data_IF_594345886393
#
_entry.id   IF_594345886393
#
_cell.length_a   1.000
_cell.length_b   1.000
_cell.length_c   1.000
_cell.angle_alpha   90.00
_cell.angle_beta   90.00
_cell.angle_gamma   90.00
#
_symmetry.space_group_name_H-M   'P 1'
#
loop_
_entity.id
_entity.type
_entity.pdbx_description
1 polymer ?
#
# COMPACT_ATOMS: atom_id res chain seq x y z
N UNK A 1 6.93 -23.46 -2.64
CA UNK A 1 7.63 -22.29 -1.88
C UNK A 1 8.73 -23.14 -0.69
N UNK A 2 10.38 -22.22 -0.76
CA UNK A 2 10.38 -22.33 0.70
C UNK A 2 9.65 -21.91 1.80
N UNK A 3 10.34 -23.07 2.75
CA UNK A 3 9.77 -22.73 4.49
C UNK A 3 10.17 -21.32 4.78
N UNK A 4 9.45 -20.22 4.51
CA UNK A 4 9.39 -18.80 5.83
C UNK A 4 9.22 -18.77 6.91
N UNK A 5 9.68 -18.42 7.73
CA UNK A 5 9.52 -18.30 9.11
C UNK A 5 8.69 -16.78 9.52
N UNK A 6 7.51 -17.39 10.01
CA UNK A 6 6.66 -15.53 9.91
C UNK A 6 7.02 -14.88 10.57
N UNK A 7 8.00 -14.93 11.52
CA UNK A 7 8.38 -13.71 12.13
C UNK A 7 9.52 -13.29 11.59
N UNK A 8 9.73 -13.58 10.32
CA UNK A 8 10.87 -12.92 9.30
C UNK A 8 9.78 -11.94 8.09
N UNK A 9 8.82 -12.45 8.46
CA UNK A 9 7.58 -11.45 7.19
C UNK A 9 7.13 -9.77 7.84
N UNK A 10 7.53 -9.13 7.13
CA UNK A 10 6.89 -7.95 7.53
C UNK A 10 5.70 -7.57 6.24
N UNK A 11 4.62 -7.41 7.13
CA UNK A 11 3.63 -7.13 6.16
C UNK A 11 3.68 -5.45 6.32
N UNK A 12 2.77 -5.07 4.87
CA UNK A 12 3.01 -3.76 4.48
C UNK A 12 1.49 -3.19 3.66
N UNK A 13 1.09 -2.06 3.34
CA UNK A 13 0.36 -1.42 2.81
C UNK A 13 0.31 -0.13 2.98
N UNK A 14 0.07 0.49 1.93
CA UNK A 14 0.26 2.26 1.82
C UNK A 14 -1.07 3.39 1.78
N UNK A 15 -0.95 4.49 1.87
CA UNK A 15 -2.12 5.13 1.70
C UNK A 15 -1.28 6.57 0.80
N UNK A 16 -2.26 6.83 -0.14
CA UNK A 16 -1.43 7.76 -1.36
C UNK A 16 -2.47 8.87 -1.53
N UNK A 17 -2.44 9.86 -1.42
CA UNK A 17 -3.15 11.25 -2.04
C UNK A 17 -2.48 12.01 -3.24
N UNK A 18 -3.39 12.57 -4.29
CA UNK A 18 -3.01 13.94 -4.77
C UNK A 18 -2.03 14.47 -3.83
N UNK A 19 -1.05 15.12 -4.84
CA UNK A 19 0.05 16.04 -4.06
C UNK A 19 -0.56 17.27 -3.60
N UNK A 20 -1.10 17.70 -4.51
CA UNK A 20 -2.51 18.84 -3.99
C UNK A 20 -3.38 18.58 -3.93
N UNK A 21 -4.80 19.21 -3.34
CA UNK A 21 -6.10 19.43 -3.33
C UNK A 21 -6.20 19.30 -5.04
N UNK A 22 -5.99 20.46 -5.45
CA UNK A 22 -6.58 20.91 -6.49
C UNK A 22 -5.29 20.40 -7.77
N UNK A 23 -6.02 20.06 -9.29
CA UNK A 23 -5.13 20.34 -10.18
C UNK A 23 -4.37 21.72 -10.36
N UNK A 24 -5.35 22.53 -9.87
CA UNK A 24 -4.45 24.04 -9.92
C UNK A 24 -3.34 24.52 -9.01
N UNK A 25 -3.21 23.92 -7.85
CA UNK A 25 -2.11 24.07 -6.89
C UNK A 25 -1.02 22.87 -7.13
N UNK A 26 -0.59 22.63 -8.24
CA UNK A 26 0.48 22.41 -9.12
C UNK A 26 1.70 23.10 -9.49
N UNK A 27 2.63 22.33 -9.45
CA UNK A 27 3.74 23.46 -10.48
C UNK A 27 3.10 23.56 -11.49
N UNK A 28 3.44 24.17 -12.54
CA UNK A 28 2.76 24.87 -13.94
C UNK A 28 3.11 23.29 -14.77
N UNK A 29 4.72 23.23 -14.67
CA UNK A 29 5.06 21.97 -15.62
C UNK A 29 4.49 21.01 -14.86
N UNK A 30 4.11 20.45 -13.97
CA UNK A 30 3.66 19.36 -13.49
C UNK A 30 2.18 19.18 -13.85
N UNK A 31 1.45 20.23 -13.60
CA UNK A 31 -0.16 20.62 -13.95
C UNK A 31 -0.51 19.84 -15.59
N UNK A 32 0.56 20.94 -16.63
CA UNK A 32 0.78 20.10 -17.91
C UNK A 32 0.96 18.78 -18.29
N UNK A 33 2.11 18.12 -17.76
CA UNK A 33 2.51 16.74 -17.70
C UNK A 33 1.47 15.99 -17.24
N UNK A 34 0.43 16.29 -16.31
CA UNK A 34 -0.79 15.33 -15.95
C UNK A 34 -2.03 15.85 -16.84
N UNK A 35 -1.88 16.77 -17.56
CA UNK A 35 -2.76 17.07 -18.52
C UNK A 35 -2.81 15.71 -20.05
N UNK A 36 -1.10 15.68 -20.21
CA UNK A 36 -1.24 14.86 -20.84
C UNK A 36 -1.29 13.33 -20.35
N UNK A 37 -0.89 13.02 -19.60
CA UNK A 37 -1.21 11.50 -19.24
C UNK A 37 -2.56 11.42 -18.85
N UNK A 38 -3.20 11.99 -18.24
CA UNK A 38 -4.52 11.92 -18.22
C UNK A 38 -5.34 11.87 -19.67
N UNK A 39 -4.80 12.30 -20.37
CA UNK A 39 -5.47 12.17 -22.09
C UNK A 39 -5.06 10.82 -22.22
N UNK A 40 -3.70 10.37 -22.14
CA UNK A 40 -3.19 9.14 -22.32
C UNK A 40 -3.82 7.83 -21.70
N UNK A 41 -4.23 8.28 -20.30
CA UNK A 41 -5.04 7.10 -19.46
C UNK A 41 -6.61 7.35 -20.16
N UNK A 42 -7.21 8.09 -20.80
CA UNK A 42 -8.79 8.41 -20.50
C UNK A 42 -8.94 7.42 -21.62
N UNK A 43 -8.08 7.80 -23.05
CA UNK A 43 -7.88 6.52 -24.20
C UNK A 43 -7.79 5.43 -24.17
N UNK A 44 -6.95 4.65 -23.16
CA UNK A 44 -6.77 3.63 -22.65
C UNK A 44 -7.63 2.59 -22.01
N UNK A 45 -8.83 3.54 -21.17
CA UNK A 45 -8.98 3.27 -20.04
C UNK A 45 -10.85 3.97 -20.28
N UNK A 46 -11.94 3.45 -21.51
CA UNK A 46 -12.59 4.42 -21.92
C UNK A 46 -13.92 3.55 -20.91
N UNK A 47 -13.75 2.78 -20.11
CA UNK A 47 -14.64 1.84 -19.12
C UNK A 47 -14.51 3.57 -17.67
N UNK A 48 -13.44 3.62 -17.32
CA UNK A 48 -13.31 4.59 -16.40
C UNK A 48 -13.33 5.89 -16.30
N UNK A 49 -13.31 6.36 -17.50
CA UNK A 49 -13.74 8.24 -17.93
C UNK A 49 -14.39 8.25 -18.74
N UNK A 50 -15.63 8.91 -18.99
CA UNK A 50 -16.41 9.54 -19.32
C UNK A 50 -15.42 10.39 -20.40
N UNK A 51 -16.43 10.58 -21.94
CA UNK A 51 -15.79 11.41 -22.51
C UNK A 51 -15.40 12.96 -22.73
N UNK A 52 -16.42 13.13 -21.98
CA UNK A 52 -16.43 14.64 -20.75
C UNK A 52 -15.60 15.15 -19.70
N UNK A 53 -14.94 13.82 -18.99
CA UNK A 53 -14.16 13.93 -17.89
C UNK A 53 -12.67 14.95 -18.52
N UNK A 54 -12.94 16.34 -17.55
CA UNK A 54 -11.45 16.87 -17.68
C UNK A 54 -10.41 16.20 -16.82
N UNK A 55 -9.39 16.91 -17.25
CA UNK A 55 -8.18 16.45 -16.65
C UNK A 55 -8.17 16.78 -15.12
N UNK A 56 -9.19 17.94 -14.67
CA UNK A 56 -9.47 18.08 -13.10
C UNK A 56 -10.02 17.07 -12.21
N UNK A 57 -10.95 16.76 -13.03
CA UNK A 57 -11.98 15.80 -12.43
C UNK A 57 -11.09 14.07 -12.17
N UNK A 58 -10.09 14.06 -13.32
CA UNK A 58 -9.30 13.12 -13.06
C UNK A 58 -8.41 12.89 -12.36
N UNK A 59 -7.94 14.09 -12.12
CA UNK A 59 -7.04 14.58 -10.69
C UNK A 59 -7.39 13.76 -9.69
N UNK A 60 -8.52 14.59 -9.49
CA UNK A 60 -9.05 14.44 -7.78
C UNK A 60 -9.63 12.67 -7.46
N UNK A 61 -10.15 11.88 -8.81
CA UNK A 61 -9.93 10.68 -8.78
C UNK A 61 -9.36 9.71 -8.73
N UNK A 62 -8.29 9.90 -9.30
CA UNK A 62 -7.14 9.22 -9.38
C UNK A 62 -5.72 9.89 -9.91
N UNK A 63 -5.06 10.68 -9.40
CA UNK A 63 -3.84 11.20 -9.23
C UNK A 63 -3.26 10.72 -8.29
N UNK A 64 -3.95 10.03 -7.07
CA UNK A 64 -3.27 9.42 -5.53
C UNK A 64 -2.68 8.67 -6.28
N UNK A 65 -3.01 7.46 -7.25
CA UNK A 65 -2.45 6.23 -7.52
C UNK A 65 -1.10 6.54 -8.28
N UNK A 66 -0.41 7.68 -8.87
CA UNK A 66 0.62 7.68 -9.91
C UNK A 66 1.86 8.41 -8.86
N UNK A 67 2.29 7.83 -8.26
CA UNK A 67 3.63 8.50 -7.41
C UNK A 67 4.31 9.93 -7.98
N UNK A 68 4.40 10.11 -9.57
CA UNK A 68 4.87 11.43 -9.86
C UNK A 68 3.56 12.82 -9.57
N UNK A 69 2.52 12.20 -9.54
CA UNK A 69 1.62 13.30 -9.45
C UNK A 69 0.74 13.04 -7.55
N UNK A 70 1.51 11.96 -6.94
CA UNK A 70 1.05 11.83 -5.43
C UNK A 70 1.83 12.09 -4.79
N UNK A 71 1.75 11.90 -3.05
CA UNK A 71 2.08 11.94 -2.37
C UNK A 71 1.92 10.98 -1.26
N UNK A 72 2.97 10.02 -0.21
CA UNK A 72 2.29 9.34 0.79
C UNK A 72 2.39 10.24 1.86
N UNK A 73 1.10 9.14 2.91
CA UNK A 73 0.39 9.48 3.50
C UNK A 73 0.12 8.66 5.08
N UNK A 74 0.18 7.56 4.68
CA UNK A 74 0.39 6.76 5.50
C UNK A 74 1.06 5.28 4.93
N UNK A 75 1.65 4.61 6.06
CA UNK A 75 2.71 3.49 5.70
C UNK A 75 2.48 2.40 6.65
N UNK A 76 1.18 1.47 6.86
CA UNK A 76 1.33 0.52 8.04
C UNK A 76 2.08 -0.83 7.84
N UNK A 77 2.55 -0.81 8.69
CA UNK A 77 3.69 -2.31 8.57
C UNK A 77 3.20 -2.96 9.76
N UNK A 78 2.85 -4.74 9.46
CA UNK A 78 2.37 -5.49 10.39
C UNK A 78 3.63 -6.64 10.60
N UNK A 79 3.75 -7.54 11.66
CA UNK A 79 4.62 -8.63 11.94
C UNK A 79 4.19 -9.75 12.66
N UNK A 80 4.30 -10.60 12.55
CA UNK A 80 4.28 -11.96 13.39
C UNK A 80 5.07 -12.13 14.11
N UNK A 81 5.03 -12.43 15.44
CA UNK A 81 5.95 -12.67 16.68
C UNK A 81 4.86 -13.97 17.86
N UNK A 82 5.45 -14.94 18.16
CA UNK A 82 4.81 -15.42 19.14
C UNK A 82 5.77 -15.40 21.28
N UNK A 83 4.42 -15.25 21.69
CA UNK A 83 4.58 -15.26 22.92
C UNK A 83 4.09 -17.13 23.69
N UNK A 84 4.59 -17.75 24.31
CA UNK A 84 4.29 -18.94 25.29
C UNK A 84 3.78 -19.52 23.72
N UNK A 85 4.26 -20.01 22.32
CA UNK A 85 3.27 -20.65 21.44
C UNK A 85 2.52 -19.90 21.08
N UNK A 86 1.75 -18.92 21.81
CA UNK A 86 0.35 -18.20 21.08
C UNK A 86 0.96 -17.44 19.82
N UNK A 87 0.05 -17.00 18.95
CA UNK A 87 0.82 -16.30 17.78
C UNK A 87 0.09 -14.84 18.10
N UNK A 88 0.85 -14.12 17.92
CA UNK A 88 0.77 -12.20 17.89
C UNK A 88 0.52 -11.82 16.70
N UNK A 89 -0.02 -10.22 16.65
CA UNK A 89 0.65 -9.57 15.59
C UNK A 89 0.73 -8.32 16.08
N UNK A 90 1.77 -7.75 15.87
CA UNK A 90 1.84 -6.35 16.51
C UNK A 90 1.88 -5.34 15.16
N UNK A 91 0.96 -4.16 15.02
CA UNK A 91 0.78 -3.52 14.01
C UNK A 91 1.41 -1.81 14.65
N UNK A 92 2.30 -1.29 13.24
CA UNK A 92 2.36 0.37 13.26
C UNK A 92 2.24 1.03 12.10
N UNK A 93 1.32 2.28 12.43
CA UNK A 93 1.68 3.15 11.30
C UNK A 93 2.47 4.04 11.22
N UNK A 94 2.79 4.77 10.30
CA UNK A 94 3.66 6.20 9.82
C UNK A 94 2.99 6.68 9.15
N UNK A 95 2.16 7.76 9.60
CA UNK A 95 1.20 8.54 9.17
C UNK A 95 1.47 10.38 9.36
N UNK A 96 1.11 10.94 8.34
CA UNK A 96 1.53 12.41 8.70
C UNK A 96 1.03 13.54 7.17
N UNK A 97 1.48 14.53 7.89
CA UNK A 97 1.64 15.75 6.36
C UNK A 97 2.83 15.84 5.89
N UNK A 98 3.73 15.69 6.64
CA UNK A 98 5.05 15.36 5.91
C UNK A 98 5.78 14.29 5.75
N UNK A 99 5.22 14.24 4.35
CA UNK A 99 5.70 12.60 3.31
C UNK A 99 7.45 12.38 3.78
N UNK A 100 7.97 13.40 3.55
CA UNK A 100 9.89 13.29 4.34
C UNK A 100 9.92 12.65 5.38
N UNK A 101 9.37 13.05 6.46
CA UNK A 101 9.38 12.48 7.21
C UNK A 101 8.92 11.15 7.75
N UNK A 102 7.65 10.94 7.40
CA UNK A 102 7.14 9.62 7.29
C UNK A 102 8.21 8.90 6.63
N UNK A 103 8.58 9.03 5.21
CA UNK A 103 9.30 7.58 4.36
C UNK A 103 10.85 7.65 5.19
N UNK A 104 11.68 8.88 6.00
CA UNK A 104 12.92 8.84 6.60
C UNK A 104 12.61 8.04 7.57
N UNK A 105 11.23 8.16 8.46
CA UNK A 105 10.94 7.04 9.79
C UNK A 105 10.20 5.70 9.50
N UNK A 106 10.00 5.57 8.28
CA UNK A 106 9.85 4.33 7.99
C UNK A 106 11.50 3.70 7.04
N UNK A 107 12.17 4.28 6.15
CA UNK A 107 13.07 3.85 6.24
C UNK A 107 14.27 3.39 7.32
N UNK A 108 14.40 4.47 8.73
CA UNK A 108 15.14 3.94 9.55
C UNK A 108 14.58 2.53 10.24
N UNK A 109 13.23 2.47 10.40
CA UNK A 109 12.65 1.41 10.71
C UNK A 109 13.19 0.24 9.86
N UNK A 110 13.18 -0.06 8.76
CA UNK A 110 13.76 -1.39 7.69
C UNK A 110 15.35 -1.10 7.78
N UNK A 111 16.13 -0.24 7.97
CA UNK A 111 17.13 -0.29 8.51
C UNK A 111 17.96 -0.99 9.38
N UNK A 112 17.02 -1.10 10.39
CA UNK A 112 17.13 -1.95 12.05
C UNK A 112 16.66 -3.59 11.84
N UNK A 113 16.16 -4.25 10.48
CA UNK A 113 15.92 -5.15 9.92
C UNK A 113 16.45 -5.69 8.60
N UNK A 114 17.31 -5.58 8.33
CA UNK A 114 17.49 -5.50 7.14
C UNK A 114 17.49 -6.95 6.64
N UNK A 115 16.12 -8.17 6.79
CA UNK A 115 16.23 -9.45 6.40
C UNK A 115 14.83 -9.71 6.57
N UNK A 116 14.07 -8.60 6.37
CA UNK A 116 13.04 -9.09 6.23
C UNK A 116 12.05 -9.47 4.83
N UNK A 117 11.03 -10.60 4.61
CA UNK A 117 10.41 -10.85 3.38
C UNK A 117 9.23 -9.56 3.53
N UNK A 118 8.92 -8.67 2.53
CA UNK A 118 7.88 -7.87 2.49
C UNK A 118 6.70 -8.55 1.99
N UNK A 119 6.09 -8.35 2.71
CA UNK A 119 4.31 -8.75 2.30
C UNK A 119 3.60 -7.86 2.04
N UNK A 120 2.53 -7.82 0.86
CA UNK A 120 1.44 -7.12 1.20
C UNK A 120 0.56 -7.84 -0.36
N UNK A 121 -0.56 -6.95 -0.99
CA UNK A 121 -1.57 -7.41 -1.27
C UNK A 121 -1.20 -6.39 -2.45
N UNK A 122 -1.17 -7.25 -3.94
CA UNK A 122 -0.50 -5.96 -5.04
C UNK A 122 0.80 -5.13 -4.81
N UNK A 123 1.82 -5.66 -3.61
CA UNK A 123 3.00 -4.61 -3.17
C UNK A 123 3.68 -4.76 -4.23
N UNK A 124 3.87 -5.82 -5.43
CA UNK A 124 4.78 -5.57 -6.28
C UNK A 124 4.81 -4.97 -7.46
N UNK A 125 3.74 -4.61 -7.75
CA UNK A 125 2.81 -3.90 -9.03
C UNK A 125 2.34 -1.93 -8.51
N UNK A 126 2.10 -1.95 -7.13
CA UNK A 126 2.04 -0.56 -5.93
C UNK A 126 2.32 -0.36 -5.40
N UNK A 127 2.71 -0.47 -3.91
CA UNK A 127 3.75 -0.38 -2.72
C UNK A 127 5.04 -0.23 -3.16
N UNK A 128 5.70 -1.24 -3.45
CA UNK A 128 7.37 -0.84 -3.63
C UNK A 128 7.10 -0.25 -4.44
N UNK A 129 7.22 -0.22 -5.55
CA UNK A 129 7.21 0.83 -6.86
C UNK A 129 7.02 2.00 -6.58
N UNK A 130 5.91 2.45 -6.00
CA UNK A 130 5.57 3.70 -5.11
C UNK A 130 6.09 4.36 -4.12
N UNK A 131 6.59 3.53 -2.71
CA UNK A 131 7.70 4.10 -2.21
C UNK A 131 8.87 4.46 -2.66
N UNK A 132 9.53 3.74 -3.90
CA UNK A 132 10.93 3.79 -4.11
C UNK A 132 10.73 5.13 -5.73
N UNK A 133 10.01 5.16 -5.63
CA UNK A 133 9.78 6.17 -6.44
C UNK A 133 9.56 7.81 -6.14
N UNK A 134 8.75 7.27 -4.67
CA UNK A 134 8.32 8.30 -4.02
C UNK A 134 10.12 9.04 -2.67
N UNK A 135 10.73 7.52 -2.75
CA UNK A 135 12.27 8.56 -1.89
C UNK A 135 13.07 9.21 -2.79
N UNK A 136 12.98 8.44 -3.95
CA UNK A 136 13.70 9.37 -5.12
C UNK A 136 13.48 10.57 -5.14
N UNK A 137 11.96 10.95 -5.27
CA UNK A 137 12.02 12.33 -5.97
C UNK A 137 12.21 13.30 -4.70
N UNK A 138 11.93 12.74 -3.23
CA UNK A 138 12.44 13.48 -1.99
C UNK A 138 14.01 13.03 -1.57
N UNK A 139 14.76 11.89 -2.38
CA UNK A 139 16.26 12.92 -2.37
C UNK A 139 16.39 11.40 -0.91
N UNK A 140 15.78 10.41 -0.70
CA UNK A 140 15.89 9.47 0.71
C UNK A 140 16.65 8.45 -0.27
N UNK A 141 17.38 7.66 0.78
CA UNK A 141 18.26 6.23 -0.27
C UNK A 141 17.00 5.24 0.11
N UNK A 142 16.99 4.47 -0.56
CA UNK A 142 16.09 3.21 -0.83
C UNK A 142 16.44 2.24 0.39
N UNK A 143 15.81 1.39 1.18
CA UNK A 143 16.16 0.92 1.84
C UNK A 143 16.76 -0.69 0.88
N UNK A 144 17.60 -1.13 1.45
CA UNK A 144 18.26 -2.68 0.45
C UNK A 144 17.38 -3.42 0.38
N UNK A 145 16.49 -3.61 0.89
CA UNK A 145 15.44 -4.92 1.32
C UNK A 145 14.51 -4.35 -0.02
N UNK A 146 14.20 -2.65 -0.32
CA UNK A 146 13.52 -2.49 -1.73
C UNK A 146 14.03 -2.05 -2.69
N UNK A 147 15.55 -2.35 -2.69
CA UNK A 147 16.14 -1.59 -3.93
C UNK A 147 16.08 -3.50 -4.96
N UNK A 148 15.17 -3.31 -5.94
CA UNK A 148 15.07 -4.21 -6.78
C UNK A 148 16.09 -3.82 -8.23
N UNK A 149 16.64 -2.75 -8.36
CA UNK A 149 16.72 -2.29 -9.85
C UNK A 149 18.01 -3.14 -10.44
N UNK A 150 18.37 -3.93 -11.35
CA UNK A 150 19.29 -4.77 -11.51
C UNK A 150 19.00 -6.68 -10.79
N UNK A 151 18.20 -6.41 -10.02
CA UNK A 151 18.01 -7.92 -9.24
C UNK A 151 16.69 -8.35 -10.14
N UNK A 152 17.09 -10.04 -10.43
CA UNK A 152 16.62 -10.87 -11.04
C UNK A 152 15.06 -11.19 -10.43
N UNK A 153 13.74 -11.33 -10.74
CA UNK A 153 12.64 -11.54 -9.74
C UNK A 153 12.76 -12.26 -8.51
N UNK A 154 13.90 -14.03 -8.69
CA UNK A 154 13.84 -14.53 -7.47
C UNK A 154 14.81 -13.88 -6.59
N UNK A 155 15.27 -13.04 -6.92
CA UNK A 155 16.85 -12.47 -5.62
C UNK A 155 15.67 -11.02 -5.10
N UNK A 156 14.58 -11.00 -5.08
CA UNK A 156 13.68 -10.56 -4.91
C UNK A 156 13.09 -11.01 -3.30
N UNK A 157 12.86 -10.65 -2.12
CA UNK A 157 12.25 -11.19 -1.03
C UNK A 157 10.86 -10.61 -0.73
N UNK A 158 10.45 -10.23 -1.91
CA UNK A 158 8.67 -9.71 -2.02
C UNK A 158 7.62 -10.77 -1.87
N UNK A 159 6.73 -11.11 -1.29
CA UNK A 159 5.84 -12.08 -1.01
C UNK A 159 4.07 -10.86 -1.36
N UNK A 160 3.85 -11.36 -2.47
CA UNK A 160 2.49 -10.54 -2.82
C UNK A 160 1.46 -11.88 -2.88
N UNK A 161 0.81 -11.53 -2.21
CA UNK A 161 -0.47 -12.06 -1.87
C UNK A 161 -1.68 -12.03 -3.08
N UNK A 162 -1.88 -11.61 -3.92
CA UNK A 162 -2.38 -11.48 -5.24
C UNK A 162 -1.77 -12.00 -6.38
N UNK A 163 -0.20 -12.23 -6.46
CA UNK A 163 0.35 -13.28 -7.10
C UNK A 163 0.02 -14.79 -6.42
N UNK A 164 0.20 -14.93 -5.54
CA UNK A 164 0.09 -16.00 -4.61
C UNK A 164 -1.48 -16.78 -5.03
N UNK A 165 -2.17 -15.98 -5.40
CA UNK A 165 -3.55 -15.94 -5.71
C UNK A 165 -3.64 -16.52 -7.09
N UNK A 166 -3.21 -15.51 -7.57
CA UNK A 166 -3.40 -15.75 -9.35
C UNK A 166 -2.81 -16.88 -10.00
N UNK A 167 -1.79 -17.70 -9.38
CA UNK A 167 -1.70 -19.22 -9.80
C UNK A 167 -0.95 -19.04 -11.23
N UNK A 168 -0.27 -18.24 -11.74
CA UNK A 168 -0.68 -17.38 -13.34
C UNK A 168 -1.25 -16.82 -13.96
N UNK A 169 -2.81 -16.91 -13.67
CA UNK A 169 -3.76 -15.62 -14.26
C UNK A 169 -3.43 -14.00 -13.98
N UNK A 170 -2.82 -14.04 -15.17
CA UNK A 170 -2.86 -12.07 -15.22
C UNK A 170 -3.98 -11.55 -15.39
N UNK A 171 -5.22 -12.10 -16.24
CA UNK A 171 -6.07 -11.08 -16.40
C UNK A 171 -6.93 -10.34 -15.60
N UNK A 172 -7.20 -11.10 -14.31
CA UNK A 172 -7.91 -10.70 -13.09
C UNK A 172 -7.29 -10.63 -12.04
N UNK A 173 -7.45 -9.17 -11.98
CA UNK A 173 -7.09 -8.28 -10.79
C UNK A 173 -7.95 -8.74 -9.45
N UNK A 174 -8.08 -8.94 -8.57
CA UNK A 174 -8.35 -9.13 -7.67
C UNK A 174 -8.32 -8.80 -6.12
N UNK A 175 -9.49 -7.83 -5.67
CA UNK A 175 -9.26 -7.31 -4.78
C UNK A 175 -8.61 -7.91 -3.29
N UNK A 176 -8.28 -7.37 -1.95
CA UNK A 176 -8.25 -8.09 -0.96
C UNK A 176 -8.96 -8.31 -0.63
N UNK A 177 -10.36 -7.15 -0.03
CA UNK A 177 -11.69 -7.52 0.05
C UNK A 177 -12.39 -8.49 -0.77
N UNK A 178 -12.61 -9.07 -1.99
CA UNK A 178 -13.26 -10.09 -2.05
C UNK A 178 -12.64 -11.21 -1.86
N UNK A 179 -10.69 -11.21 -1.66
CA UNK A 179 -10.28 -12.38 -1.22
C UNK A 179 -10.76 -12.38 0.49
N UNK A 180 -10.31 -11.78 1.14
CA UNK A 180 -11.38 -11.95 2.52
C UNK A 180 -12.54 -12.36 2.95
N UNK A 181 -13.37 -11.72 1.96
CA UNK A 181 -14.89 -12.42 1.55
C UNK A 181 -14.73 -13.98 1.35
N UNK A 182 -14.29 -14.29 0.33
CA UNK A 182 -13.86 -15.57 -0.07
C UNK A 182 -13.57 -16.78 1.00
N UNK A 183 -11.83 -16.33 1.78
CA UNK A 183 -11.90 -17.21 2.60
C UNK A 183 -12.01 -17.30 4.09
N UNK A 184 -13.38 -16.34 4.82
CA UNK A 184 -14.30 -16.41 5.42
C UNK A 184 -13.56 -15.42 6.43
N UNK A 185 -12.51 -14.62 6.59
CA UNK A 185 -11.92 -13.37 6.94
C UNK A 185 -12.82 -12.27 7.76
N UNK A 186 -12.75 -12.02 8.44
CA UNK A 186 -13.29 -11.04 9.31
C UNK A 186 -12.77 -9.62 9.03
N UNK A 187 -13.40 -9.11 7.96
CA UNK A 187 -12.83 -7.41 8.24
C UNK A 187 -14.12 -6.33 8.86
N UNK A 188 -13.54 -5.48 9.60
CA UNK A 188 -14.45 -4.42 10.21
C UNK A 188 -15.48 -3.74 8.43
N UNK A 189 -16.25 -3.50 9.25
CA UNK A 189 -17.26 -2.95 8.07
C UNK A 189 -16.40 -1.59 7.99
N UNK A 190 -15.77 -1.20 7.28
CA UNK A 190 -15.14 -0.07 6.84
C UNK A 190 -15.94 0.84 6.49
N UNK A 191 -15.81 2.18 7.29
CA UNK A 191 -16.41 3.50 6.92
C UNK A 191 -15.72 4.35 5.48
N UNK A 192 -14.67 3.97 5.04
CA UNK A 192 -13.55 4.38 3.77
C UNK A 192 -13.37 3.14 2.90
N UNK A 193 -12.68 3.50 1.63
CA UNK A 193 -11.86 2.64 0.58
C UNK A 193 -10.93 3.34 0.13
N UNK A 194 -10.36 2.53 -0.63
CA UNK A 194 -8.73 3.69 -1.28
C UNK A 194 -9.54 4.59 -2.20
N UNK A 195 -10.52 4.36 -3.07
CA UNK A 195 -10.96 6.12 -3.87
C UNK A 195 -11.70 7.07 -2.89
N UNK A 196 -11.82 7.15 -1.73
CA UNK A 196 -12.43 8.08 -0.56
C UNK A 196 -10.71 8.85 0.48
N UNK A 197 -10.14 8.50 0.16
CA UNK A 197 -8.92 8.29 1.29
C UNK A 197 -8.07 10.16 0.94
N UNK A 198 -8.34 10.51 -0.42
CA UNK A 198 -7.93 11.43 -0.66
C UNK A 198 -8.89 12.58 -0.55
N UNK A 199 -10.44 12.30 -0.35
CA UNK A 199 -11.71 13.41 0.44
C UNK A 199 -11.10 13.25 1.79
N UNK A 200 -10.93 12.02 2.93
CA UNK A 200 -10.44 11.87 4.38
C UNK A 200 -9.53 12.73 4.36
N UNK A 201 -8.37 13.26 3.45
CA UNK A 201 -6.95 13.87 3.69
C UNK A 201 -7.08 15.57 3.70
N UNK A 202 -7.94 16.04 2.48
CA UNK A 202 -8.09 17.14 2.22
C UNK A 202 -9.24 17.98 2.77
N UNK A 203 -10.51 17.13 2.72
CA UNK A 203 -11.72 17.65 3.21
C UNK A 203 -11.93 17.59 4.58
N UNK A 204 -11.73 16.38 5.29
CA UNK A 204 -11.75 16.16 6.74
C UNK A 204 -10.69 16.21 7.65
N UNK A 205 -9.65 16.37 7.20
CA UNK A 205 -8.54 16.32 7.54
C UNK A 205 -8.18 15.44 8.80
N UNK A 206 -8.65 14.27 8.02
CA UNK A 206 -8.56 13.14 9.53
C UNK A 206 -7.47 11.68 8.70
N UNK A 207 -6.09 12.29 9.25
CA UNK A 207 -4.98 11.13 9.12
C UNK A 207 -5.09 9.93 9.54
N UNK A 208 -5.87 10.23 10.84
CA UNK A 208 -6.36 8.71 11.95
C UNK A 208 -6.59 8.03 11.38
N UNK A 209 -7.81 8.47 10.58
CA UNK A 209 -9.13 7.67 9.76
C UNK A 209 -8.11 6.73 8.84
N UNK A 210 -7.32 7.76 8.36
CA UNK A 210 -6.44 6.45 6.95
C UNK A 210 -5.45 5.55 7.70
N UNK A 211 -5.00 6.20 8.85
CA UNK A 211 -3.78 5.00 9.09
C UNK A 211 -5.01 4.11 10.17
N UNK A 212 -5.87 4.06 10.66
CA UNK A 212 -6.84 3.42 11.10
C UNK A 212 -7.26 2.21 10.36
N UNK A 213 -7.48 2.94 8.73
CA UNK A 213 -7.85 1.73 7.35
C UNK A 213 -7.03 1.05 6.66
N UNK A 214 -5.45 1.70 7.67
CA UNK A 214 -4.23 1.09 6.74
C UNK A 214 -3.90 -0.13 7.28
N UNK A 215 -4.14 -0.08 8.75
CA UNK A 215 -3.78 -0.60 9.78
C UNK A 215 -4.61 -2.16 9.49
N UNK A 216 -5.89 -2.11 9.29
CA UNK A 216 -6.89 -3.01 9.21
C UNK A 216 -6.05 -3.56 7.85
N UNK A 217 -5.96 -3.14 6.50
CA UNK A 217 -5.79 -3.76 5.92
C UNK A 217 -4.33 -4.49 5.80
N UNK A 218 -3.49 -4.15 6.17
CA UNK A 218 -2.07 -5.03 7.24
C UNK A 218 -2.61 -6.12 7.75
N UNK A 219 -3.61 -5.93 8.67
CA UNK A 219 -4.26 -7.14 9.26
C UNK A 219 -4.67 -8.35 8.44
N UNK A 220 -5.89 -7.82 7.78
CA UNK A 220 -6.38 -8.46 6.18
C UNK A 220 -5.57 -9.30 5.69
N UNK A 221 -4.59 -8.86 5.12
CA UNK A 221 -3.18 -9.24 4.51
C UNK A 221 -2.51 -10.31 5.26
N UNK A 222 -2.39 -10.05 6.43
CA UNK A 222 -1.76 -11.15 7.34
C UNK A 222 -2.80 -12.58 7.90
N UNK A 223 -4.12 -11.91 8.08
CA UNK A 223 -4.72 -13.23 8.12
C UNK A 223 -5.29 -13.98 6.82
N UNK A 224 -5.08 -13.48 5.53
CA UNK A 224 -5.25 -13.80 4.11
C UNK A 224 -3.86 -14.71 3.90
N UNK A 225 -2.48 -14.15 4.44
CA UNK A 225 -1.43 -14.81 4.28
C UNK A 225 -1.49 -16.70 4.74
N UNK A 226 -1.66 -16.34 5.86
CA UNK A 226 -1.90 -17.41 6.81
C UNK A 226 -3.46 -18.23 6.50
N UNK A 227 -4.08 -18.25 6.04
CA UNK A 227 -4.91 -18.55 5.20
C UNK A 227 -4.47 -19.36 3.63
N UNK A 228 -4.15 -18.52 2.86
CA UNK A 228 -3.32 -18.91 1.77
C UNK A 228 -2.57 -20.41 2.04
N UNK A 229 -1.34 -20.41 3.56
CA UNK A 229 -0.65 -21.39 3.72
C UNK A 229 -1.43 -22.08 4.66
N UNK A 230 -2.36 -22.18 4.48
CA UNK A 230 -3.21 -23.06 5.53
C UNK A 230 -2.67 -23.31 7.17
N UNK A 231 -2.89 -21.67 7.33
CA UNK A 231 -2.43 -22.04 8.94
C UNK A 231 -3.76 -21.42 9.58
N UNK A 232 -3.71 -21.54 10.72
CA UNK A 232 -5.06 -20.88 11.54
C UNK A 232 -4.70 -19.23 11.49
N UNK A 233 -5.89 -18.69 11.52
CA UNK A 233 -6.06 -17.22 11.87
C UNK A 233 -5.87 -16.69 13.05
N UNK A 234 -5.87 -15.51 13.33
CA UNK A 234 -5.46 -14.37 14.83
C UNK A 234 -6.52 -13.92 15.32
N UNK A 235 -7.42 -14.51 16.29
CA UNK A 235 -8.28 -13.81 17.11
C UNK A 235 -7.51 -12.17 17.24
N UNK A 236 -9.06 -11.25 17.23
CA UNK A 236 -8.20 -9.64 17.33
C UNK A 236 -7.89 -9.32 18.82
N UNK A 237 -8.15 -9.91 20.08
CA UNK A 237 -7.26 -10.05 21.48
C UNK A 237 -6.11 -10.51 20.77
N UNK A 238 -5.66 -10.60 19.70
CA UNK A 238 -4.05 -11.15 19.69
C UNK A 238 -3.19 -9.83 18.98
N UNK A 239 -3.69 -8.87 18.57
CA UNK A 239 -3.55 -8.09 17.57
C UNK A 239 -3.40 -6.53 18.63
N UNK A 240 -1.91 -6.34 18.54
CA UNK A 240 -1.31 -5.24 19.10
C UNK A 240 -1.49 -4.01 18.30
N UNK A 241 -1.67 -2.48 18.62
CA UNK A 241 -1.39 -1.28 17.75
C UNK A 241 -0.57 -0.77 18.63
N UNK A 242 0.75 -0.55 17.63
CA UNK A 242 2.00 0.12 18.08
C UNK A 242 1.82 1.69 18.04
N UNK A 243 1.63 2.90 19.39
CA UNK A 243 1.32 4.02 19.15
C UNK A 243 2.96 4.76 18.46
#
# INVERSE_FOLDING_TARGET
>A
MQYIPLEKILFLDIETVPQTESLDNLPPELRFLWEEKFNTIKLRMPEKYETETTAEEGYKKSAGIYSEFAKVVCISVGFIYFKDKEMYIKVKSFAGDDEIQLLNDFAAMMEKQPQYYLCGHNIKEFDIPFLCRRMLVNGITIPLSMNVAGKKPWETTFIDTLELWRFGDYKNYTSLRLLTAIFGIPTPKDDIDGSMVADVYYNEKNIKRISNYCEKDVVATIRLYLRMNNHPTIDDAHIEYAS
#
